data_IF_742672261391
#
_entry.id   IF_742672261391
#
_cell.length_a   1.000
_cell.length_b   1.000
_cell.length_c   1.000
_cell.angle_alpha   90.00
_cell.angle_beta   90.00
_cell.angle_gamma   90.00
#
_symmetry.space_group_name_H-M   'P 1'
#
loop_
_entity.id
_entity.type
_entity.pdbx_description
1 polymer ?
#
# COMPACT_ATOMS: atom_id res chain seq x y z
N UNK A 1 -24.27 -8.51 -14.55
CA UNK A 1 -23.69 -7.36 -14.70
C UNK A 1 -24.53 -6.45 -15.40
N UNK A 2 -25.16 -5.05 -14.83
CA UNK A 2 -26.15 -4.43 -15.26
C UNK A 2 -25.73 -3.31 -15.84
N UNK A 3 -26.61 -2.18 -16.92
CA UNK A 3 -26.18 -0.64 -17.38
C UNK A 3 -26.49 0.20 -15.92
N UNK A 4 -25.43 0.89 -15.74
CA UNK A 4 -25.70 2.10 -14.41
C UNK A 4 -26.90 3.09 -15.13
N UNK A 5 -27.08 3.11 -16.03
CA UNK A 5 -28.51 3.87 -16.33
C UNK A 5 -29.63 3.54 -16.28
N UNK A 6 -29.46 2.03 -16.75
CA UNK A 6 -31.42 1.77 -17.33
C UNK A 6 -31.55 0.34 -16.96
N UNK A 7 -30.47 -0.19 -16.37
CA UNK A 7 -30.71 -1.48 -15.44
C UNK A 7 -30.80 -2.70 -16.01
N UNK A 8 -30.97 -2.61 -17.50
CA UNK A 8 -30.43 -3.35 -18.63
C UNK A 8 -29.71 -4.49 -18.85
N UNK A 9 -29.08 -5.39 -19.60
CA UNK A 9 -27.79 -6.35 -19.62
C UNK A 9 -26.70 -5.63 -19.88
N UNK A 10 -25.70 -5.22 -19.75
CA UNK A 10 -24.34 -4.44 -20.03
C UNK A 10 -23.73 -5.02 -21.09
N UNK A 11 -22.82 -4.29 -22.32
CA UNK A 11 -22.31 -4.67 -22.83
C UNK A 11 -20.81 -4.11 -23.23
N UNK A 12 -20.81 -2.68 -22.59
CA UNK A 12 -19.62 -2.04 -23.05
C UNK A 12 -19.27 -0.97 -21.48
N UNK A 13 -17.97 -0.88 -21.29
CA UNK A 13 -17.77 -0.19 -20.34
C UNK A 13 -16.68 1.07 -20.56
N UNK A 14 -16.98 2.42 -19.30
CA UNK A 14 -16.16 3.78 -20.09
C UNK A 14 -14.61 3.20 -20.12
N UNK A 15 -14.07 3.69 -21.13
CA UNK A 15 -12.78 3.13 -21.74
C UNK A 15 -11.63 4.25 -20.63
N UNK A 16 -12.16 5.23 -20.30
CA UNK A 16 -11.29 6.17 -19.28
C UNK A 16 -11.62 5.27 -18.01
N UNK A 17 -12.49 4.64 -17.22
CA UNK A 17 -12.11 4.10 -16.11
C UNK A 17 -12.34 2.57 -15.64
N UNK A 18 -12.04 2.31 -17.12
CA UNK A 18 -12.60 0.74 -17.38
C UNK A 18 -11.87 -0.49 -16.30
N UNK A 19 -10.64 0.41 -15.67
CA UNK A 19 -9.49 0.07 -14.70
C UNK A 19 -9.70 0.96 -13.10
N UNK A 20 -10.73 1.34 -13.25
CA UNK A 20 -11.00 2.61 -12.40
C UNK A 20 -11.06 1.41 -10.67
N UNK A 21 -10.46 2.03 -9.68
CA UNK A 21 -10.84 1.32 -8.44
C UNK A 21 -12.00 2.26 -7.35
N UNK A 22 -12.62 1.19 -6.47
CA UNK A 22 -13.01 2.03 -5.36
C UNK A 22 -12.42 2.35 -4.43
N UNK A 23 -13.05 2.84 -3.58
CA UNK A 23 -12.02 3.41 -2.03
C UNK A 23 -11.60 2.53 -1.38
N UNK A 24 -11.56 1.08 -1.42
CA UNK A 24 -11.03 0.12 -1.11
C UNK A 24 -10.00 -0.41 -1.83
N UNK A 25 -9.68 0.23 -3.19
CA UNK A 25 -8.77 -0.28 -3.85
C UNK A 25 -9.23 -1.46 -4.64
N UNK A 26 -10.52 -2.11 -4.34
CA UNK A 26 -11.05 -3.30 -5.29
C UNK A 26 -11.52 -2.39 -6.74
N UNK A 27 -10.69 -3.56 -8.06
CA UNK A 27 -11.15 -3.09 -9.62
C UNK A 27 -13.27 -2.46 -9.22
N UNK A 28 -13.27 -1.57 -9.77
CA UNK A 28 -14.90 -1.39 -10.39
C UNK A 28 -14.89 -0.66 -12.07
N UNK A 29 -15.64 -1.25 -12.23
CA UNK A 29 -16.17 -0.81 -13.69
C UNK A 29 -17.71 0.03 -13.94
N UNK A 30 -18.17 0.52 -14.12
CA UNK A 30 -19.31 1.16 -15.01
C UNK A 30 -19.28 0.83 -16.33
N UNK A 31 -20.69 -0.12 -16.03
CA UNK A 31 -20.83 -0.96 -17.58
C UNK A 31 -22.26 -0.07 -17.72
N UNK A 32 -22.69 -0.06 -19.36
CA UNK A 32 -23.11 0.19 -20.22
C UNK A 32 -23.80 -0.60 -21.10
N UNK A 33 -25.28 -0.53 -21.63
CA UNK A 33 -25.94 -1.72 -22.57
C UNK A 33 -25.58 -0.60 -23.62
N UNK A 34 -24.55 0.01 -23.78
CA UNK A 34 -24.42 0.74 -25.43
C UNK A 34 -23.95 2.08 -24.87
N UNK A 35 -23.43 2.81 -26.24
CA UNK A 35 -22.60 4.19 -26.42
C UNK A 35 -23.95 5.04 -26.10
N UNK A 36 -25.28 4.92 -26.31
CA UNK A 36 -26.19 6.20 -26.12
C UNK A 36 -26.33 6.18 -24.72
N UNK A 37 -26.31 5.03 -23.62
CA UNK A 37 -26.44 5.15 -22.10
C UNK A 37 -25.11 5.50 -21.76
N UNK A 38 -23.96 5.70 -22.02
CA UNK A 38 -22.54 6.26 -21.94
C UNK A 38 -23.22 7.67 -22.16
N UNK A 39 -23.20 7.96 -23.01
CA UNK A 39 -23.71 9.45 -23.27
C UNK A 39 -24.12 10.46 -22.69
N UNK A 40 -25.41 9.92 -22.88
CA UNK A 40 -26.44 10.40 -22.05
C UNK A 40 -26.27 10.44 -20.30
N UNK A 41 -25.46 9.65 -19.83
CA UNK A 41 -25.20 9.05 -18.76
C UNK A 41 -23.77 10.16 -18.05
N UNK A 42 -23.14 10.50 -19.50
CA UNK A 42 -21.95 11.34 -19.08
C UNK A 42 -21.64 12.66 -18.12
N UNK A 43 -22.69 13.49 -17.71
CA UNK A 43 -22.77 14.55 -16.86
C UNK A 43 -22.64 13.96 -15.49
N UNK A 44 -23.74 12.96 -15.11
CA UNK A 44 -23.89 12.21 -13.64
C UNK A 44 -22.57 11.45 -13.76
N UNK A 45 -21.85 10.57 -14.87
CA UNK A 45 -20.51 9.67 -14.65
C UNK A 45 -19.43 10.51 -14.62
N UNK A 46 -19.04 11.83 -14.86
CA UNK A 46 -18.27 12.60 -15.04
C UNK A 46 -17.23 12.80 -13.67
N UNK A 47 -18.18 12.90 -12.56
CA UNK A 47 -17.97 13.30 -11.12
C UNK A 47 -16.86 11.81 -11.14
N UNK A 48 -17.83 10.85 -11.45
CA UNK A 48 -17.24 9.42 -10.30
C UNK A 48 -16.10 8.68 -10.83
N UNK A 49 -16.07 8.98 -12.50
CA UNK A 49 -15.22 8.39 -13.62
C UNK A 49 -13.82 9.18 -13.22
N UNK A 50 -13.55 10.91 -12.43
CA UNK A 50 -12.59 10.81 -12.17
C UNK A 50 -12.00 11.01 -11.17
N UNK A 51 -12.84 10.58 -9.76
CA UNK A 51 -12.75 9.51 -8.73
C UNK A 51 -12.05 8.36 -8.86
N UNK A 52 -12.29 7.59 -9.81
CA UNK A 52 -11.69 6.14 -9.81
C UNK A 52 -10.63 6.33 -10.64
N UNK A 53 -10.27 7.30 -11.13
CA UNK A 53 -8.85 7.31 -12.15
C UNK A 53 -8.11 7.79 -11.29
N UNK A 54 -8.41 8.85 -10.30
CA UNK A 54 -7.50 9.61 -9.12
C UNK A 54 -6.66 8.37 -7.79
N UNK A 55 -7.76 7.43 -7.95
CA UNK A 55 -7.52 6.89 -6.84
C UNK A 55 -6.92 5.15 -7.69
N UNK A 56 -6.75 5.31 -8.93
CA UNK A 56 -5.76 4.29 -9.17
C UNK A 56 -4.73 4.47 -10.01
N UNK A 57 -4.71 5.92 -10.11
CA UNK A 57 -3.19 6.73 -10.19
C UNK A 57 -2.43 6.41 -8.38
N UNK A 58 -3.39 6.87 -7.43
CA UNK A 58 -3.07 6.57 -6.24
C UNK A 58 -2.52 5.81 -6.08
N UNK A 59 -3.39 4.43 -6.08
CA UNK A 59 -2.75 2.91 -6.06
C UNK A 59 -1.60 2.84 -6.70
N UNK A 60 -1.25 3.05 -8.15
CA UNK A 60 0.03 2.72 -8.66
C UNK A 60 0.92 3.33 -8.26
N UNK A 61 1.00 4.99 -7.65
CA UNK A 61 1.77 5.56 -6.91
C UNK A 61 2.44 5.11 -5.79
N UNK A 62 1.58 4.54 -4.53
CA UNK A 62 1.46 3.66 -3.86
C UNK A 62 2.47 2.32 -4.08
N UNK A 63 2.18 1.80 -4.63
CA UNK A 63 2.73 0.53 -5.06
C UNK A 63 4.18 0.77 -5.93
N UNK A 64 4.17 1.76 -6.60
CA UNK A 64 5.99 2.18 -6.88
C UNK A 64 6.46 2.44 -6.05
N UNK A 65 5.92 3.59 -5.16
CA UNK A 65 6.79 3.86 -4.01
C UNK A 65 7.06 2.73 -2.87
N UNK A 66 6.07 1.94 -2.67
CA UNK A 66 6.72 0.57 -2.24
C UNK A 66 7.72 -0.60 -2.59
N UNK A 67 7.46 -0.64 -3.86
CA UNK A 67 8.16 -1.52 -4.72
C UNK A 67 9.74 -0.74 -4.79
N UNK A 68 9.99 0.61 -4.71
CA UNK A 68 11.26 1.30 -4.75
C UNK A 68 12.05 1.27 -3.79
N UNK A 69 10.88 1.31 -2.52
CA UNK A 69 11.44 1.50 -0.75
C UNK A 69 11.74 0.07 -0.55
N UNK A 70 10.96 -1.31 -1.49
CA UNK A 70 11.26 -2.67 -0.71
C UNK A 70 13.20 -2.95 -1.13
N UNK A 71 13.13 -1.96 -3.17
CA UNK A 71 14.69 -2.18 -3.36
C UNK A 71 15.37 -1.97 -2.61
N UNK A 72 15.06 -0.96 -2.26
CA UNK A 72 16.36 0.35 -1.43
C UNK A 72 16.38 -0.45 -0.09
N UNK A 73 15.89 -0.99 0.11
CA UNK A 73 16.38 -1.86 1.65
C UNK A 73 16.83 -3.38 1.30
N UNK A 74 16.62 -4.01 0.35
CA UNK A 74 17.01 -5.37 -0.29
C UNK A 74 18.12 -5.09 -0.91
N UNK A 75 19.02 -3.75 -1.42
CA UNK A 75 20.17 -3.91 -2.24
C UNK A 75 20.94 -3.88 -0.97
N UNK A 76 21.03 -2.88 -0.45
CA UNK A 76 21.88 -2.33 0.78
C UNK A 76 21.89 -2.75 2.36
N UNK A 77 21.30 -4.59 2.18
CA UNK A 77 21.25 -4.44 3.12
C UNK A 77 22.09 -4.88 4.69
N UNK A 78 22.02 -4.38 5.29
CA UNK A 78 22.29 -3.87 6.67
C UNK A 78 22.70 -5.10 7.95
N UNK A 79 21.75 -6.31 8.06
CA UNK A 79 21.55 -7.12 8.50
C UNK A 79 22.12 -8.39 8.37
N UNK A 80 22.97 -8.88 9.39
CA UNK A 80 23.96 -10.05 9.37
C UNK A 80 23.05 -11.48 9.73
N UNK A 81 22.22 -12.30 8.73
CA UNK A 81 21.10 -13.09 9.21
C UNK A 81 21.98 -14.91 9.18
N UNK A 82 21.45 -15.15 10.38
CA UNK A 82 22.57 -16.53 10.33
C UNK A 82 20.91 -17.33 10.01
N UNK A 83 19.90 -17.13 10.50
CA UNK A 83 18.91 -17.90 10.10
C UNK A 83 17.92 -17.40 10.11
N UNK A 84 16.28 -17.94 9.57
CA UNK A 84 15.11 -17.37 10.14
C UNK A 84 14.23 -18.79 9.58
N UNK A 85 13.65 -18.38 11.04
CA UNK A 85 12.07 -19.48 11.38
C UNK A 85 11.14 -18.95 11.05
N UNK A 86 9.89 -19.85 10.80
CA UNK A 86 8.88 -19.28 11.00
C UNK A 86 7.95 -20.34 12.37
N UNK A 87 7.00 -19.33 13.03
CA UNK A 87 6.34 -19.86 14.07
C UNK A 87 5.31 -19.55 13.85
N UNK A 88 3.96 -20.00 12.96
CA UNK A 88 3.22 -19.31 12.35
C UNK A 88 2.87 -18.32 12.32
N UNK A 89 2.51 -17.20 12.48
CA UNK A 89 2.55 -15.87 11.91
C UNK A 89 3.44 -14.88 12.65
N UNK A 90 4.62 -15.78 13.53
CA UNK A 90 5.74 -14.83 13.61
C UNK A 90 7.15 -15.50 12.90
N UNK A 91 8.11 -14.30 12.56
CA UNK A 91 9.50 -14.66 12.13
C UNK A 91 10.84 -14.81 12.73
N UNK A 92 11.25 -15.32 13.09
CA UNK A 92 12.34 -15.67 14.11
C UNK A 92 13.46 -15.84 13.40
N UNK A 93 14.48 -14.34 13.79
CA UNK A 93 15.55 -13.99 13.39
C UNK A 93 16.67 -14.59 14.03
N UNK A 94 17.79 -15.18 13.62
CA UNK A 94 18.75 -15.71 14.70
C UNK A 94 19.95 -14.84 13.74
N UNK A 95 21.13 -13.86 14.48
CA UNK A 95 22.30 -13.11 13.97
C UNK A 95 23.75 -13.83 14.61
N UNK A 96 24.58 -13.70 14.00
CA UNK A 96 25.36 -15.13 14.00
C UNK A 96 25.99 -14.11 15.43
N UNK A 97 27.08 -15.14 16.41
CA UNK A 97 27.24 -15.01 18.31
C UNK A 97 28.55 -13.36 17.87
N UNK A 98 28.75 -13.62 16.49
CA UNK A 98 30.30 -12.82 16.57
C UNK A 98 30.19 -12.17 14.95
N UNK A 99 30.11 -10.85 14.81
CA UNK A 99 30.48 -9.99 13.58
C UNK A 99 31.67 -10.25 13.38
N UNK A 100 31.93 -10.18 12.19
CA UNK A 100 33.71 -10.27 11.62
C UNK A 100 33.99 -8.37 12.07
N UNK A 101 34.82 -8.32 12.83
CA UNK A 101 35.50 -7.33 13.31
C UNK A 101 35.84 -6.48 11.77
N UNK A 102 36.25 -6.94 10.51
CA UNK A 102 36.46 -6.46 9.30
C UNK A 102 35.73 -7.16 8.22
N UNK A 103 34.24 -7.02 8.09
CA UNK A 103 32.98 -7.79 7.76
C UNK A 103 32.50 -6.37 6.83
N UNK A 104 32.37 -6.76 5.76
CA UNK A 104 31.75 -5.59 4.87
C UNK A 104 30.17 -5.07 5.73
N UNK A 105 29.82 -3.95 5.30
CA UNK A 105 28.88 -3.52 6.09
C UNK A 105 27.20 -3.53 5.58
N UNK A 106 27.33 -3.73 4.29
CA UNK A 106 26.03 -4.82 3.46
C UNK A 106 26.31 -6.54 3.14
N UNK A 107 25.15 -6.98 3.63
CA UNK A 107 25.28 -8.32 2.97
C UNK A 107 23.99 -8.28 1.57
N UNK A 108 24.29 -9.53 1.34
CA UNK A 108 23.28 -9.75 -0.01
C UNK A 108 21.91 -10.16 0.84
N UNK A 109 21.05 -10.02 0.60
CA UNK A 109 19.56 -10.56 1.20
C UNK A 109 19.55 -12.15 1.23
N UNK A 110 19.12 -12.50 2.00
CA UNK A 110 19.00 -14.14 2.37
C UNK A 110 17.77 -15.02 1.70
N UNK A 111 17.62 -14.38 0.03
CA UNK A 111 16.50 -14.50 -0.34
C UNK A 111 15.97 -15.75 -0.40
N UNK A 112 16.58 -16.75 -0.04
CA UNK A 112 16.30 -18.31 0.32
C UNK A 112 16.00 -18.88 1.51
N UNK A 113 16.11 -17.89 2.54
CA UNK A 113 15.15 -18.14 4.14
C UNK A 113 14.30 -18.02 3.80
N UNK A 114 13.50 -17.28 3.10
CA UNK A 114 11.86 -17.24 2.93
C UNK A 114 10.78 -17.45 2.28
N UNK A 115 9.75 -18.84 2.67
CA UNK A 115 9.03 -19.08 1.96
C UNK A 115 7.98 -18.40 0.97
N UNK A 116 8.04 -16.99 1.30
CA UNK A 116 7.25 -16.29 0.44
C UNK A 116 6.93 -14.89 0.47
N UNK A 117 6.57 -13.88 -0.29
CA UNK A 117 7.01 -12.74 -0.43
C UNK A 117 6.52 -11.80 0.36
N UNK A 118 5.09 -12.59 1.47
CA UNK A 118 5.12 -11.81 2.49
C UNK A 118 6.18 -11.60 2.99
N UNK A 119 6.79 -12.82 3.85
CA UNK A 119 7.84 -12.57 4.97
C UNK A 119 8.63 -12.45 4.15
N UNK A 120 9.45 -12.12 3.20
CA UNK A 120 10.41 -11.06 3.02
C UNK A 120 9.90 -9.73 3.38
N UNK A 121 8.87 -9.54 2.80
CA UNK A 121 8.50 -8.03 2.72
C UNK A 121 8.75 -7.36 4.20
N UNK A 122 8.02 -8.37 4.95
CA UNK A 122 8.19 -8.33 6.84
C UNK A 122 9.39 -8.25 7.07
N UNK A 123 9.97 -8.75 6.66
CA UNK A 123 11.72 -8.91 7.44
C UNK A 123 12.39 -7.16 6.62
N UNK A 124 12.31 -6.72 4.82
CA UNK A 124 12.48 -5.88 4.62
C UNK A 124 11.92 -4.41 5.57
N UNK A 125 10.58 -4.47 6.17
CA UNK A 125 10.19 -3.36 6.84
C UNK A 125 10.81 -3.59 8.29
N UNK A 126 10.72 -4.46 8.76
CA UNK A 126 11.71 -4.30 10.10
C UNK A 126 12.01 -3.83 10.68
N UNK A 127 11.50 -2.66 11.48
CA UNK A 127 12.32 -1.66 12.04
C UNK A 127 12.75 -0.22 11.29
N UNK A 128 11.68 -0.25 10.50
CA UNK A 128 11.77 0.45 9.25
C UNK A 128 9.99 1.81 9.17
N UNK A 129 9.75 1.70 10.02
CA UNK A 129 8.49 2.27 10.13
C UNK A 129 8.59 4.05 9.73
N UNK A 130 9.29 4.58 10.11
CA UNK A 130 9.84 6.17 9.50
C UNK A 130 11.11 6.57 9.08
N UNK A 131 11.58 5.18 8.31
CA UNK A 131 12.75 5.12 7.01
C UNK A 131 11.72 5.71 5.83
N UNK A 132 10.51 4.53 6.00
CA UNK A 132 10.01 4.65 4.40
C UNK A 132 9.32 6.34 4.31
N UNK A 133 9.01 6.73 4.90
CA UNK A 133 8.40 8.35 4.80
C UNK A 133 9.34 9.13 4.74
N UNK A 134 10.95 8.94 5.64
CA UNK A 134 11.92 9.86 5.13
C UNK A 134 12.50 9.60 3.82
N UNK A 135 12.69 8.32 3.45
CA UNK A 135 13.50 8.26 2.52
C UNK A 135 12.39 8.46 1.32
N UNK A 136 11.45 8.04 0.90
CA UNK A 136 10.38 8.26 -0.17
C UNK A 136 9.51 8.98 -0.05
N UNK A 137 9.45 10.27 0.82
CA UNK A 137 8.42 11.61 0.47
C UNK A 137 8.84 12.07 -0.44
N UNK A 138 10.33 12.67 -1.28
CA UNK A 138 10.02 13.18 -2.26
C UNK A 138 9.81 12.50 -3.76
N UNK A 139 9.97 10.96 -3.46
CA UNK A 139 9.52 10.25 -4.76
C UNK A 139 7.57 9.77 -4.87
N UNK A 140 7.38 9.84 -3.27
CA UNK A 140 6.32 10.16 -2.98
C UNK A 140 5.08 10.92 -4.10
N UNK A 141 5.58 12.63 -3.49
CA UNK A 141 5.16 13.10 -3.86
C UNK A 141 5.17 13.54 -5.67
N UNK A 142 6.04 13.20 -6.26
CA UNK A 142 6.71 13.66 -7.54
C UNK A 142 5.41 12.34 -7.97
N UNK A 143 5.24 10.91 -7.54
CA UNK A 143 4.54 9.86 -8.08
C UNK A 143 2.74 10.49 -8.03
N UNK A 144 2.59 11.10 -7.50
CA UNK A 144 1.20 11.59 -6.68
C UNK A 144 1.28 13.21 -7.45
N UNK A 145 2.09 13.68 -8.32
CA UNK A 145 1.79 15.20 -8.85
C UNK A 145 0.61 15.66 -9.53
N UNK A 146 -0.17 16.02 -8.95
CA UNK A 146 -1.31 16.87 -9.78
C UNK A 146 -2.67 16.09 -9.49
N UNK A 147 -2.66 15.06 -8.41
CA UNK A 147 -3.57 14.31 -7.64
C UNK A 147 -3.80 14.99 -6.76
N UNK A 148 -3.48 15.97 -6.04
CA UNK A 148 -3.36 16.40 -4.78
C UNK A 148 -2.80 18.26 -5.02
N UNK A 149 -3.19 18.99 -4.18
CA UNK A 149 -2.72 20.34 -4.01
C UNK A 149 -1.77 20.42 -2.69
N UNK A 150 -1.70 19.94 -1.93
CA UNK A 150 -0.75 19.39 -0.43
C UNK A 150 -0.66 18.06 -0.37
N UNK A 151 0.55 17.67 0.02
CA UNK A 151 1.23 16.79 0.84
C UNK A 151 2.06 17.02 2.09
N UNK A 152 1.46 16.32 3.10
CA UNK A 152 2.67 16.84 4.39
C UNK A 152 2.28 15.91 5.87
N UNK A 153 3.45 15.71 6.18
CA UNK A 153 3.45 14.52 7.46
C UNK A 153 3.14 15.31 8.46
N UNK A 154 1.81 14.80 9.32
CA UNK A 154 1.39 14.81 10.41
C UNK A 154 1.70 13.95 12.08
N UNK A 155 1.93 15.22 12.92
CA UNK A 155 2.32 13.52 13.90
C UNK A 155 1.17 13.98 14.74
N UNK A 156 0.53 12.77 15.14
CA UNK A 156 -0.64 12.94 15.98
C UNK A 156 -0.44 12.41 17.09
N UNK A 157 -0.15 13.52 17.88
CA UNK A 157 -0.25 12.77 19.58
C UNK A 157 -1.42 12.75 20.05
N UNK A 158 -1.46 10.94 20.63
CA UNK A 158 -2.17 10.06 20.81
C UNK A 158 -2.40 10.53 22.11
N UNK A 159 -3.95 10.67 23.09
CA UNK A 159 -3.98 11.03 24.64
C UNK A 159 -3.74 9.50 25.36
N UNK A 160 -3.05 9.62 26.16
CA UNK A 160 -2.70 8.00 27.04
C UNK A 160 -4.36 7.30 26.67
N UNK A 161 -5.44 7.90 27.63
CA UNK A 161 -6.69 7.10 27.57
C UNK A 161 -7.17 6.34 25.96
N UNK A 162 -6.75 6.60 25.08
CA UNK A 162 -7.01 6.44 24.17
C UNK A 162 -6.28 5.56 23.10
N UNK A 163 -5.34 5.44 23.97
CA UNK A 163 -3.64 4.62 23.42
C UNK A 163 -3.82 2.69 24.25
N UNK A 164 -4.44 2.44 24.15
CA UNK A 164 -4.99 0.77 24.99
C UNK A 164 -4.04 0.04 23.74
N UNK A 165 -2.62 -0.25 24.18
CA UNK A 165 -1.64 -0.85 23.43
C UNK A 165 -2.66 -2.73 23.99
N UNK A 166 -3.04 -3.39 23.39
CA UNK A 166 -3.58 -5.17 23.20
C UNK A 166 -2.29 -5.57 23.14
N UNK A 167 -2.26 -6.30 23.87
CA UNK A 167 -0.27 -7.68 24.11
C UNK A 167 -0.96 -8.67 22.94
N UNK A 168 -1.60 -8.51 21.73
CA UNK A 168 -0.97 -9.40 20.89
C UNK A 168 -2.04 -10.38 20.26
N UNK A 169 -3.45 -9.85 20.67
CA UNK A 169 -4.79 -10.95 20.57
C UNK A 169 -5.62 -10.20 19.61
N UNK A 170 -6.02 -8.79 18.86
CA UNK A 170 -6.79 -8.06 18.17
C UNK A 170 -6.41 -6.73 17.88
N UNK A 171 -6.15 -6.43 16.74
CA UNK A 171 -5.77 -5.08 16.16
C UNK A 171 -6.89 -4.91 16.05
N UNK A 172 -8.23 -3.75 16.34
CA UNK A 172 -9.10 -2.98 16.39
C UNK A 172 -9.34 -1.49 16.79
N UNK A 173 -8.60 -0.67 16.24
CA UNK A 173 -8.28 0.92 16.92
C UNK A 173 -10.25 1.21 16.91
N UNK A 174 -10.46 1.11 18.40
CA UNK A 174 -11.56 1.76 18.93
C UNK A 174 -11.14 2.85 18.60
N UNK A 175 -12.69 3.80 17.86
CA UNK A 175 -12.54 5.26 18.24
C UNK A 175 -13.72 5.34 19.33
N UNK A 176 -13.17 5.91 20.29
CA UNK A 176 -13.90 6.37 21.37
C UNK A 176 -14.35 8.01 20.66
N UNK A 177 -15.34 8.26 19.83
CA UNK A 177 -15.92 9.67 20.03
C UNK A 177 -16.54 10.67 21.08
N UNK A 178 -15.27 11.12 21.59
CA UNK A 178 -15.43 12.24 22.58
C UNK A 178 -16.28 13.36 22.06
N UNK A 179 -17.21 13.24 23.14
CA UNK A 179 -18.19 14.60 23.03
C UNK A 179 -17.87 16.02 23.43
#
# INVERSE_FOLDING_TARGET
MACSRCGRASAVNCEKCAEGLEQNGEPSQILYCGRQCLEADKKAHASDCGLRIDRLQLFRAGKLVQDAFLQSREQPFDLCIESVKKNGHRLIMKEPKVYKKNGPIYFEFPNEMFDNERDKKAMLTWMTCSDGLAQMFNLLEAAVQGLFTKASEVCLQLRAELARIDDGSNWRLRWSNGG
#
